data_IF_038698681347
#
_entry.id   IF_038698681347
#
_cell.length_a   1.000
_cell.length_b   1.000
_cell.length_c   1.000
_cell.angle_alpha   90.00
_cell.angle_beta   90.00
_cell.angle_gamma   90.00
#
_symmetry.space_group_name_H-M   'P 1'
#
loop_
_entity.id
_entity.type
_entity.pdbx_description
1 polymer ?
#
# COMPACT_ATOMS: atom_id res chain seq x y z
N UNK A 1 -16.40 -9.32 15.95
CA UNK A 1 -16.25 -9.49 14.14
C UNK A 1 -15.57 -10.62 13.57
N UNK A 2 -16.35 -11.05 12.85
CA UNK A 2 -15.80 -12.69 12.25
C UNK A 2 -14.82 -12.45 11.36
N UNK A 3 -14.14 -12.79 10.98
CA UNK A 3 -12.65 -12.71 10.17
C UNK A 3 -12.98 -12.54 8.73
N UNK A 4 -12.96 -11.51 7.93
CA UNK A 4 -13.35 -11.56 6.89
C UNK A 4 -12.04 -11.51 5.54
N UNK A 5 -12.16 -12.21 4.23
CA UNK A 5 -11.08 -12.82 3.58
C UNK A 5 -10.77 -10.93 2.66
N UNK A 6 -9.22 -10.89 2.65
CA UNK A 6 -9.16 -9.62 2.62
C UNK A 6 -7.44 -9.98 1.32
N UNK A 7 -6.93 -9.27 0.74
CA UNK A 7 -5.86 -9.33 -0.13
C UNK A 7 -5.05 -8.46 0.64
N UNK A 8 -3.77 -9.13 0.70
CA UNK A 8 -2.66 -8.13 1.22
C UNK A 8 -2.03 -8.50 -0.24
N UNK A 9 -1.27 -6.72 -0.80
CA UNK A 9 -0.12 -6.85 -2.10
C UNK A 9 1.03 -6.16 -1.01
N UNK A 10 2.40 -6.75 -1.51
CA UNK A 10 3.59 -6.34 -1.93
C UNK A 10 3.80 -5.83 -2.82
N UNK A 11 4.05 -4.43 -2.50
CA UNK A 11 4.80 -3.21 -3.59
C UNK A 11 5.70 -2.36 -3.47
N UNK A 12 6.56 -2.57 -4.79
CA UNK A 12 7.89 -1.49 -4.85
C UNK A 12 7.71 0.12 -5.18
N UNK A 13 7.58 0.53 -3.70
CA UNK A 13 6.89 2.14 -3.96
C UNK A 13 7.73 3.00 -4.59
N UNK A 14 7.28 4.22 -5.58
CA UNK A 14 8.33 4.79 -5.97
C UNK A 14 7.62 6.72 -5.30
N UNK A 15 7.81 7.05 -4.23
CA UNK A 15 7.16 8.29 -4.48
C UNK A 15 7.57 9.49 -5.08
N UNK A 16 6.75 10.50 -5.31
CA UNK A 16 6.34 11.29 -6.37
C UNK A 16 7.24 12.19 -6.13
N UNK A 17 8.56 12.52 -6.23
CA UNK A 17 9.37 14.20 -5.99
C UNK A 17 8.60 15.53 -5.93
N UNK A 18 8.47 16.49 -4.81
CA UNK A 18 8.11 17.50 -4.73
C UNK A 18 7.80 18.66 -6.02
N UNK A 19 9.02 18.39 -6.75
CA UNK A 19 8.86 19.53 -7.98
C UNK A 19 8.04 18.88 -8.94
N UNK A 20 7.59 17.85 -8.97
CA UNK A 20 6.74 17.26 -9.67
C UNK A 20 5.23 17.03 -9.46
N UNK A 21 5.03 17.82 -8.10
CA UNK A 21 3.48 17.95 -7.72
C UNK A 21 3.29 17.21 -6.54
N UNK A 22 4.48 16.34 -5.98
CA UNK A 22 4.13 15.15 -5.02
C UNK A 22 3.81 15.72 -3.36
N UNK A 23 4.37 15.14 -2.26
CA UNK A 23 4.56 15.25 -1.31
C UNK A 23 5.35 16.59 -0.81
N UNK A 24 4.83 17.68 0.17
CA UNK A 24 6.18 18.23 0.20
C UNK A 24 7.04 17.96 2.00
N UNK A 25 5.87 17.07 2.53
CA UNK A 25 6.48 16.85 3.56
C UNK A 25 7.12 15.26 3.56
N UNK A 26 7.59 14.85 4.64
CA UNK A 26 8.11 13.34 4.20
C UNK A 26 7.22 12.36 4.92
N UNK A 27 6.68 11.10 5.12
CA UNK A 27 5.80 10.20 5.00
C UNK A 27 6.35 8.85 6.19
N UNK A 28 5.65 9.59 7.43
CA UNK A 28 6.05 8.48 8.09
C UNK A 28 6.14 6.99 8.07
N UNK A 29 7.21 6.54 7.65
CA UNK A 29 7.17 4.92 7.48
C UNK A 29 7.40 4.13 8.56
N UNK A 30 7.80 2.66 7.94
CA UNK A 30 8.60 1.68 9.21
C UNK A 30 7.33 0.33 8.98
N UNK A 31 8.23 -0.26 9.62
CA UNK A 31 7.61 -1.52 9.71
C UNK A 31 7.44 -2.40 10.78
N UNK A 32 7.54 -2.00 11.71
CA UNK A 32 7.63 -1.98 13.35
C UNK A 32 6.08 -1.47 13.98
N UNK A 33 5.57 -2.53 15.33
CA UNK A 33 4.07 -2.72 15.21
C UNK A 33 3.55 -1.70 15.47
N UNK A 34 3.97 -0.70 16.00
CA UNK A 34 3.34 0.65 16.18
C UNK A 34 3.63 1.94 15.15
N UNK A 35 4.06 1.20 13.97
CA UNK A 35 3.97 2.23 12.68
C UNK A 35 3.09 1.57 11.68
N UNK A 36 2.70 0.05 12.05
CA UNK A 36 1.33 -0.48 10.90
C UNK A 36 0.12 0.01 11.36
N UNK A 37 -0.12 0.06 9.47
CA UNK A 37 -1.48 0.59 9.38
C UNK A 37 -2.15 2.30 9.95
N UNK A 38 -0.92 2.67 10.04
CA UNK A 38 -0.94 4.15 10.73
C UNK A 38 -1.18 5.09 9.51
N UNK A 39 -0.87 4.24 8.15
CA UNK A 39 -1.15 5.40 6.91
C UNK A 39 -1.88 4.91 6.09
N UNK A 40 -3.01 5.33 5.39
CA UNK A 40 -4.07 5.14 4.58
C UNK A 40 -4.30 5.95 3.56
N UNK A 41 -3.35 5.55 2.79
CA UNK A 41 -3.29 6.33 1.29
C UNK A 41 -5.05 5.76 0.26
N UNK A 42 -5.42 6.63 -0.52
CA UNK A 42 -6.24 6.15 -1.97
C UNK A 42 -4.91 5.37 -3.24
N UNK A 43 -6.15 4.35 -3.72
CA UNK A 43 -5.46 3.83 -4.75
C UNK A 43 -5.94 3.81 -5.85
N UNK A 44 -5.68 4.35 -6.80
CA UNK A 44 -6.23 4.11 -8.31
C UNK A 44 -5.48 2.72 -8.64
N UNK A 45 -6.60 1.59 -9.26
CA UNK A 45 -6.29 0.46 -9.84
C UNK A 45 -5.77 0.84 -11.35
N UNK A 46 -5.18 -0.43 -11.75
CA UNK A 46 -4.60 -0.84 -13.13
C UNK A 46 -5.77 -0.14 -14.26
N UNK A 47 -5.65 0.56 -15.23
CA UNK A 47 -6.85 1.01 -16.16
C UNK A 47 -7.80 1.72 -15.25
N UNK A 48 -7.84 2.45 -14.12
CA UNK A 48 -8.41 3.06 -13.75
C UNK A 48 -8.26 4.62 -14.03
N UNK A 49 -9.26 5.97 -13.97
CA UNK A 49 -9.11 7.39 -14.07
C UNK A 49 -8.63 7.88 -12.80
N UNK A 50 -8.22 9.18 -12.92
CA UNK A 50 -7.38 9.91 -11.26
C UNK A 50 -8.72 9.62 -10.59
N UNK A 51 -9.53 10.18 -11.11
CA UNK A 51 -11.13 10.63 -10.30
C UNK A 51 -11.27 9.42 -9.21
N UNK A 52 -10.94 7.80 -9.70
CA UNK A 52 -11.59 6.96 -9.26
C UNK A 52 -10.39 6.37 -8.36
N UNK A 53 -11.16 5.88 -7.05
CA UNK A 53 -10.01 5.81 -5.87
C UNK A 53 -10.33 5.11 -5.32
N UNK A 54 -9.68 4.24 -4.82
CA UNK A 54 -9.71 2.82 -3.26
C UNK A 54 -9.10 3.19 -2.16
N UNK A 55 -9.61 2.60 -1.13
CA UNK A 55 -9.31 2.52 0.43
C UNK A 55 -8.47 1.83 0.16
N UNK A 56 -6.61 1.60 0.71
CA UNK A 56 -5.91 0.28 1.13
C UNK A 56 -4.89 0.93 1.95
N UNK A 57 -5.38 0.70 3.88
CA UNK A 57 -4.29 0.88 4.40
C UNK A 57 -2.90 0.19 4.27
N UNK A 58 -2.10 0.73 4.25
CA UNK A 58 -0.45 0.59 4.31
C UNK A 58 -0.35 -0.52 5.75
N UNK A 59 0.08 -1.87 5.66
CA UNK A 59 0.78 -2.59 6.78
C UNK A 59 2.16 -1.99 7.45
N UNK A 60 2.99 -1.41 6.48
CA UNK A 60 4.07 -0.98 6.86
C UNK A 60 5.34 -0.84 5.46
N UNK A 61 6.15 -0.47 5.65
CA UNK A 61 7.02 -0.01 5.00
C UNK A 61 8.28 -0.41 4.89
N UNK A 62 9.32 -0.67 4.40
CA UNK A 62 10.73 -1.44 4.19
C UNK A 62 11.75 -0.30 4.67
N UNK A 63 11.53 1.19 4.75
CA UNK A 63 11.93 2.61 5.38
C UNK A 63 11.49 3.45 6.56
N UNK A 64 11.76 3.70 7.26
CA UNK A 64 11.26 5.13 7.96
C UNK A 64 11.28 6.62 7.10
N UNK A 65 10.74 7.62 7.67
CA UNK A 65 10.88 8.61 7.19
C UNK A 65 10.93 8.86 5.71
N UNK A 66 10.02 8.67 4.75
CA UNK A 66 10.34 8.31 3.05
C UNK A 66 9.84 9.74 2.80
N UNK A 67 11.19 10.41 2.30
CA UNK A 67 11.19 11.06 1.42
C UNK A 67 10.52 11.47 0.29
N UNK A 68 10.10 12.61 -0.49
CA UNK A 68 9.43 12.50 -1.59
C UNK A 68 10.56 12.57 -3.08
N UNK A 69 10.29 11.55 -3.49
CA UNK A 69 11.20 11.04 -4.84
C UNK A 69 11.78 9.51 -4.07
N UNK A 70 11.91 9.26 -2.83
CA UNK A 70 12.47 8.03 -2.28
C UNK A 70 11.70 6.67 -2.91
N UNK A 71 12.34 5.94 -3.30
CA UNK A 71 11.45 4.13 -3.25
C UNK A 71 11.70 3.59 -1.89
N UNK A 72 10.87 2.81 -1.60
CA UNK A 72 10.85 1.26 -0.59
C UNK A 72 9.66 0.45 -0.92
N UNK A 73 9.59 -0.45 -0.26
CA UNK A 73 8.74 -1.30 -0.35
C UNK A 73 7.84 -1.34 0.45
N UNK A 74 6.41 -2.02 0.71
CA UNK A 74 4.83 -1.77 0.96
C UNK A 74 4.65 -2.70 1.35
N UNK A 75 3.44 -2.43 2.02
CA UNK A 75 2.41 -3.66 1.93
C UNK A 75 0.70 -3.11 2.14
N UNK A 76 0.25 -3.23 0.98
CA UNK A 76 -0.87 -2.80 0.99
C UNK A 76 -2.10 -3.79 1.51
N UNK A 77 -2.81 -3.50 2.20
CA UNK A 77 -3.83 -4.32 2.65
C UNK A 77 -5.43 -3.71 2.00
N UNK A 78 -5.83 -4.53 0.91
CA UNK A 78 -7.10 -4.33 -0.11
C UNK A 78 -8.50 -4.77 1.15
N UNK A 79 -9.24 -4.11 2.19
CA UNK A 79 -10.45 -4.42 2.90
C UNK A 79 -11.53 -5.00 2.59
N UNK A 80 -11.50 -4.11 1.34
CA UNK A 80 -12.89 -3.59 0.72
C UNK A 80 -13.16 -4.32 -0.60
N UNK A 81 -12.91 -5.88 -0.88
CA UNK A 81 -13.19 -6.53 -1.75
C UNK A 81 -14.17 -6.75 -2.08
N UNK A 82 -15.39 -6.75 -1.28
CA UNK A 82 -16.81 -6.89 -1.88
C UNK A 82 -17.37 -5.49 -2.01
N UNK A 83 -17.00 -4.51 -2.04
CA UNK A 83 -17.49 -3.02 -2.52
C UNK A 83 -16.35 -2.43 -3.84
N UNK A 84 -15.04 -2.73 -3.85
CA UNK A 84 -14.14 -2.82 -4.99
C UNK A 84 -13.40 -4.23 -5.08
N UNK A 85 -14.27 -5.03 -6.29
CA UNK A 85 -13.82 -6.34 -6.66
C UNK A 85 -12.76 -6.20 -7.49
N UNK A 86 -12.45 -4.91 -8.35
CA UNK A 86 -11.23 -5.50 -9.29
C UNK A 86 -10.19 -5.03 -8.62
N UNK A 87 -9.83 -5.62 -6.70
CA UNK A 87 -8.49 -5.65 -6.23
C UNK A 87 -8.52 -7.07 -6.35
N UNK A 88 -9.14 -7.79 -6.99
CA UNK A 88 -9.24 -8.96 -7.23
C UNK A 88 -7.78 -9.48 -8.20
N UNK A 89 -8.77 -8.56 -9.05
CA UNK A 89 -8.14 -8.46 -10.77
C UNK A 89 -6.31 -8.19 -10.44
N UNK A 90 -6.09 -6.99 -10.22
CA UNK A 90 -4.55 -7.04 -9.64
C UNK A 90 -3.39 -7.97 -9.77
N UNK A 91 -2.86 -7.90 -10.67
CA UNK A 91 -1.56 -8.79 -10.58
C UNK A 91 -0.07 -8.42 -10.50
N UNK A 92 0.82 -9.33 -10.57
CA UNK A 92 2.00 -8.98 -10.29
C UNK A 92 2.75 -7.80 -11.68
N UNK A 93 3.29 -6.92 -11.44
CA UNK A 93 4.37 -5.84 -12.39
C UNK A 93 3.05 -5.11 -12.83
N UNK A 94 1.71 -5.16 -12.24
CA UNK A 94 0.83 -3.66 -12.21
C UNK A 94 1.16 -2.86 -11.32
N UNK A 95 0.99 -1.33 -12.08
CA UNK A 95 1.20 -0.05 -11.02
C UNK A 95 -0.11 0.35 -10.55
N UNK A 96 -0.57 0.33 -9.25
CA UNK A 96 -1.27 1.17 -8.36
C UNK A 96 -0.39 2.89 -7.81
N UNK A 97 -1.48 3.65 -8.36
CA UNK A 97 -1.46 5.02 -8.18
C UNK A 97 -1.48 5.28 -7.09
N UNK A 98 -0.64 5.83 -6.04
CA UNK A 98 -1.22 6.34 -4.52
C UNK A 98 -1.35 7.99 -4.63
N UNK A 99 -2.57 8.21 -4.05
CA UNK A 99 -3.05 9.58 -3.89
C UNK A 99 -3.44 9.50 -2.70
N UNK A 100 -3.26 11.26 -2.14
CA UNK A 100 -3.53 12.15 -1.20
C UNK A 100 -4.98 12.90 -1.66
N UNK A 101 -5.99 12.81 -1.19
CA UNK A 101 -6.84 14.03 -1.87
C UNK A 101 -7.02 13.92 -3.60
N UNK A 102 -6.77 14.72 -4.03
CA UNK A 102 -6.71 14.85 -5.56
C UNK A 102 -5.01 14.30 -6.10
N UNK A 103 -3.74 14.31 -5.10
CA UNK A 103 -2.59 14.69 -5.21
C UNK A 103 -2.00 13.09 -5.67
N UNK A 104 -1.27 13.15 -6.76
CA UNK A 104 -0.49 11.89 -7.14
C UNK A 104 0.38 12.19 -6.03
N UNK A 105 0.95 10.97 -5.41
CA UNK A 105 2.09 10.98 -4.21
C UNK A 105 3.00 10.31 -4.54
N UNK A 106 2.45 8.94 -5.13
CA UNK A 106 3.02 8.00 -5.75
C UNK A 106 2.89 6.56 -6.71
N UNK A 107 4.15 5.89 -6.80
CA UNK A 107 3.47 4.91 -8.02
C UNK A 107 4.17 3.20 -7.22
N UNK A 108 3.02 2.53 -7.08
CA UNK A 108 3.37 1.24 -6.20
C UNK A 108 3.25 -0.20 -7.32
N UNK A 109 4.54 -0.51 -7.70
CA UNK A 109 4.68 -2.04 -8.56
C UNK A 109 4.08 -3.24 -7.88
N UNK A 110 3.12 -3.89 -8.20
CA UNK A 110 2.94 -4.94 -7.66
C UNK A 110 3.85 -5.96 -7.51
N UNK A 111 5.02 -6.65 -6.46
CA UNK A 111 5.42 -7.91 -6.60
C UNK A 111 4.84 -8.91 -6.29
N UNK A 112 3.95 -9.11 -5.28
CA UNK A 112 3.07 -10.19 -5.27
C UNK A 112 1.95 -9.93 -4.89
N UNK A 113 0.54 -10.52 -4.74
CA UNK A 113 -0.73 -10.47 -4.31
C UNK A 113 -1.32 -12.19 -3.20
N UNK A 114 -1.23 -11.62 -2.40
CA UNK A 114 -1.96 -13.04 -1.72
C UNK A 114 -3.05 -13.19 -0.62
N UNK A 115 -3.72 -13.88 -0.53
CA UNK A 115 -5.13 -13.97 0.56
C UNK A 115 -4.78 -13.95 1.83
N UNK A 116 -5.42 -13.20 2.89
CA UNK A 116 -5.52 -12.63 3.79
C UNK A 116 -6.67 -12.39 4.74
N UNK A 117 -6.36 -11.92 5.93
CA UNK A 117 -7.33 -11.93 6.72
C UNK A 117 -7.81 -10.51 7.32
N UNK A 118 -9.04 -10.40 7.96
CA UNK A 118 -9.24 -9.30 8.51
C UNK A 118 -10.38 -9.12 9.74
N UNK A 119 -9.68 -8.44 10.94
CA UNK A 119 -8.71 -8.00 11.48
C UNK A 119 -7.57 -9.11 10.69
N UNK A 120 -6.38 -8.58 10.80
CA UNK A 120 -5.14 -9.27 10.24
C UNK A 120 -4.52 -10.33 11.47
N UNK A 121 -4.37 -11.11 11.90
CA UNK A 121 -3.82 -11.76 13.29
C UNK A 121 -2.21 -11.02 13.30
N UNK A 122 -1.87 -11.11 14.43
CA UNK A 122 -0.32 -10.63 15.06
C UNK A 122 0.63 -11.19 14.20
N UNK A 123 0.64 -13.16 13.72
CA UNK A 123 1.33 -13.74 13.50
C UNK A 123 1.36 -13.76 11.87
N UNK A 124 0.30 -13.59 11.53
CA UNK A 124 -0.06 -13.00 9.84
C UNK A 124 0.59 -11.61 9.80
N UNK A 125 0.66 -10.64 10.28
CA UNK A 125 0.72 -9.04 10.36
C UNK A 125 2.68 -9.59 10.28
N UNK A 126 2.66 -10.39 11.49
CA UNK A 126 4.49 -10.80 11.39
C UNK A 126 5.20 -11.20 9.61
N UNK A 127 4.41 -12.46 9.48
CA UNK A 127 5.11 -12.99 8.63
C UNK A 127 4.84 -12.05 7.13
N UNK A 128 3.73 -11.25 7.07
CA UNK A 128 3.59 -10.66 5.82
C UNK A 128 4.85 -9.20 5.95
N UNK A 129 4.85 -8.77 7.08
CA UNK A 129 6.23 -7.95 7.43
C UNK A 129 7.72 -7.77 7.49
N UNK A 130 8.03 -9.41 7.45
CA UNK A 130 8.71 -10.12 7.14
C UNK A 130 9.75 -9.95 5.65
N UNK A 131 8.65 -9.73 5.09
CA UNK A 131 9.30 -9.58 3.50
C UNK A 131 9.72 -8.15 3.48
N UNK A 132 9.50 -6.93 4.11
CA UNK A 132 9.65 -5.40 3.97
C UNK A 132 11.00 -5.49 4.33
N UNK A 133 11.84 -6.49 5.13
CA UNK A 133 13.18 -6.40 5.67
C UNK A 133 14.26 -7.44 4.63
N UNK A 134 13.18 -8.20 3.78
CA UNK A 134 14.28 -9.78 3.27
C UNK A 134 15.04 -8.60 2.50
N UNK A 135 16.68 -8.82 2.24
CA UNK A 135 17.46 -8.50 1.46
C UNK A 135 17.56 -8.35 0.04
#
# INVERSE_FOLDING_TARGET
MEPVNVLALGIDLDLVPTQDGGRATLLPGGHARDSRFTYRPNWALPGWPAAKQTAGPVLGFSRTDLRPGHSARAIVVALFIQHTPQWRDVGPDEVLRMYEGSRLCGHGRVAWVEPATWPLPDDEQDRLAAWLTAT
#
